data_IF_702750218244
#
_entry.id   IF_702750218244
#
_cell.length_a   1.000
_cell.length_b   1.000
_cell.length_c   1.000
_cell.angle_alpha   90.00
_cell.angle_beta   90.00
_cell.angle_gamma   90.00
#
_symmetry.space_group_name_H-M   'P 1'
#
loop_
_entity.id
_entity.type
_entity.pdbx_description
1 polymer ?
#
# COMPACT_ATOMS: atom_id res chain seq x y z
N UNK A 1 24.58 5.98 0.64
CA UNK A 1 24.00 6.32 1.21
C UNK A 1 22.97 5.12 1.88
N UNK A 2 23.17 4.39 3.17
CA UNK A 2 22.53 3.10 3.55
C UNK A 2 21.25 3.77 4.50
N UNK A 3 20.20 3.58 4.32
CA UNK A 3 19.01 4.11 5.26
C UNK A 3 18.49 3.15 5.41
N UNK A 4 17.33 3.32 6.45
CA UNK A 4 15.90 2.47 6.94
C UNK A 4 15.15 2.91 7.29
N UNK A 5 13.43 2.23 6.46
CA UNK A 5 12.21 2.43 6.78
C UNK A 5 11.74 1.73 7.09
N UNK A 6 11.30 2.02 8.49
CA UNK A 6 10.20 0.84 9.10
C UNK A 6 8.53 1.60 9.03
N UNK A 7 7.75 0.60 8.04
CA UNK A 7 6.32 1.05 7.49
C UNK A 7 5.53 0.21 8.63
N UNK A 8 5.02 1.16 9.14
CA UNK A 8 3.28 0.82 10.15
C UNK A 8 2.14 1.00 9.27
N UNK A 9 1.68 -0.17 8.61
CA UNK A 9 0.57 -0.04 7.21
C UNK A 9 -0.96 -0.78 8.08
N UNK A 10 -2.17 -0.82 7.72
CA UNK A 10 -3.37 -1.41 7.76
C UNK A 10 -2.91 -2.78 8.47
N UNK A 11 -2.47 -3.70 7.26
CA UNK A 11 -2.12 -4.92 6.98
C UNK A 11 -1.18 -6.13 7.65
N UNK A 12 0.26 -4.78 7.55
CA UNK A 12 1.52 -4.77 8.09
C UNK A 12 2.11 -4.52 8.58
N UNK A 13 3.23 -4.39 9.27
CA UNK A 13 4.83 -3.72 9.56
C UNK A 13 5.90 -4.44 9.31
N UNK A 14 6.53 -2.93 8.41
CA UNK A 14 7.44 -3.83 7.23
C UNK A 14 8.83 -2.90 7.62
N UNK A 15 9.93 -3.45 7.69
CA UNK A 15 11.12 -2.77 7.36
C UNK A 15 11.90 -2.88 5.99
N UNK A 16 12.99 -1.90 5.72
CA UNK A 16 13.54 -1.98 4.71
C UNK A 16 15.10 -1.32 5.13
N UNK A 17 15.51 -1.92 4.61
CA UNK A 17 17.12 -1.33 4.66
C UNK A 17 17.76 -1.10 3.20
N UNK A 18 18.25 -0.19 2.60
CA UNK A 18 18.60 -0.04 1.51
C UNK A 18 19.90 1.17 1.66
N UNK A 19 20.65 0.00 0.17
CA UNK A 19 21.95 1.34 -0.35
C UNK A 19 21.52 2.19 -0.70
N UNK A 20 21.15 3.38 -1.10
CA UNK A 20 20.48 4.49 -2.26
C UNK A 20 21.89 5.19 -2.56
N UNK A 21 21.80 4.47 -4.01
CA UNK A 21 22.63 5.12 -4.75
C UNK A 21 22.01 6.08 -6.59
N UNK A 22 22.26 7.43 -6.93
CA UNK A 22 21.78 8.38 -7.70
C UNK A 22 20.21 7.45 -8.02
N UNK A 23 19.37 7.62 -6.98
CA UNK A 23 17.94 7.51 -6.94
C UNK A 23 17.50 6.12 -7.26
N UNK A 24 18.63 5.43 -7.02
CA UNK A 24 18.49 3.83 -7.07
C UNK A 24 18.16 3.21 -5.53
N UNK A 25 17.61 2.69 -5.22
CA UNK A 25 17.49 1.78 -4.32
C UNK A 25 17.68 0.08 -4.34
N UNK A 26 18.90 -0.22 -3.94
CA UNK A 26 19.15 -1.69 -3.63
C UNK A 26 18.59 -2.37 -2.33
N UNK A 27 18.14 -3.18 -2.06
CA UNK A 27 17.51 -3.65 -0.74
C UNK A 27 18.77 -4.66 -0.64
N UNK A 28 18.80 -4.08 0.48
CA UNK A 28 19.68 -5.10 1.76
C UNK A 28 19.67 -5.92 2.45
N UNK A 29 18.18 -5.09 2.97
CA UNK A 29 17.74 -6.34 4.04
C UNK A 29 15.73 -6.03 3.93
N UNK A 30 15.04 -7.00 4.19
CA UNK A 30 14.03 -6.38 3.98
C UNK A 30 12.96 -7.73 4.75
N UNK A 31 11.92 -7.17 5.99
CA UNK A 31 11.39 -7.95 6.98
C UNK A 31 9.80 -7.38 6.96
N UNK A 32 8.88 -8.16 7.49
CA UNK A 32 7.62 -8.03 7.29
C UNK A 32 6.57 -8.74 8.54
N UNK A 33 6.01 -8.29 9.52
CA UNK A 33 4.94 -8.67 10.08
C UNK A 33 3.39 -8.62 9.83
N UNK A 34 2.51 -9.42 9.83
CA UNK A 34 1.49 -9.29 9.89
C UNK A 34 0.59 -8.74 11.48
N UNK A 35 -0.28 -7.43 11.46
CA UNK A 35 -0.90 -6.85 12.34
C UNK A 35 -2.12 -6.76 12.67
N UNK A 36 -2.70 -7.14 11.18
CA UNK A 36 -4.41 -6.53 11.20
C UNK A 36 -4.79 -4.98 11.53
N UNK A 37 -4.02 -4.46 11.80
CA UNK A 37 -4.18 -3.17 12.70
C UNK A 37 -5.54 -2.53 11.86
N UNK A 38 -5.92 -2.45 10.64
CA UNK A 38 -6.95 -1.56 9.39
C UNK A 38 -8.47 -2.44 10.43
N UNK A 39 -8.33 -3.60 10.78
CA UNK A 39 -9.26 -4.70 10.75
C UNK A 39 -9.37 -4.47 12.45
N UNK A 40 -8.52 -4.32 13.58
CA UNK A 40 -9.29 -3.82 14.69
C UNK A 40 -9.69 -2.25 14.27
N UNK A 41 -9.25 -1.64 14.05
CA UNK A 41 -9.99 -0.24 13.77
C UNK A 41 -10.72 -0.32 13.34
N UNK A 42 -11.07 -1.06 11.50
CA UNK A 42 -12.56 -0.85 11.59
C UNK A 42 -13.90 -1.95 12.00
N UNK A 43 -13.67 -2.68 12.85
CA UNK A 43 -14.18 -3.24 14.07
C UNK A 43 -14.52 -2.41 15.46
N UNK A 44 -13.75 -1.89 15.95
CA UNK A 44 -13.51 -0.83 17.12
C UNK A 44 -13.32 0.74 17.53
N UNK A 45 -13.25 1.01 16.24
CA UNK A 45 -12.77 2.31 15.94
C UNK A 45 -11.36 3.23 16.84
N UNK A 46 -10.77 2.07 17.07
CA UNK A 46 -9.21 2.29 18.00
C UNK A 46 -8.36 0.87 17.92
N UNK A 47 -7.45 1.11 18.22
CA UNK A 47 -6.19 0.12 18.18
C UNK A 47 -5.99 -0.15 20.36
N UNK A 48 -6.14 -1.58 20.46
CA UNK A 48 -6.24 -2.00 22.14
C UNK A 48 -4.71 -1.76 22.51
N UNK A 49 -4.87 -1.84 23.95
CA UNK A 49 -2.94 -1.32 24.22
C UNK A 49 -2.25 -2.35 24.00
N UNK A 50 -3.03 -3.63 24.53
CA UNK A 50 -1.84 -5.02 23.74
C UNK A 50 -1.32 -5.01 22.34
N UNK A 51 -2.06 -4.96 21.14
CA UNK A 51 -2.19 -4.21 20.00
C UNK A 51 -0.68 -3.46 19.64
N UNK A 52 -1.30 -2.19 20.57
CA UNK A 52 0.06 -1.01 20.29
C UNK A 52 1.71 -1.56 20.79
N UNK A 53 1.06 -2.43 22.48
CA UNK A 53 2.88 -3.20 22.15
C UNK A 53 2.70 -3.73 21.78
N UNK A 54 2.52 -4.79 21.22
CA UNK A 54 2.74 -5.52 20.15
C UNK A 54 3.20 -5.09 18.56
N UNK A 55 2.92 -3.90 18.78
CA UNK A 55 3.66 -2.72 17.28
C UNK A 55 5.05 -2.55 17.41
N UNK A 56 4.90 -1.54 18.97
CA UNK A 56 5.77 -0.72 19.35
C UNK A 56 7.42 -1.58 19.45
N UNK A 57 6.79 -2.76 20.27
CA UNK A 57 8.04 -3.72 20.15
C UNK A 57 8.60 -4.66 18.73
N UNK A 58 8.00 -4.45 17.94
CA UNK A 58 8.61 -5.43 16.51
C UNK A 58 8.82 -4.18 16.01
N UNK A 59 8.56 -2.78 15.88
CA UNK A 59 9.13 -1.96 15.31
C UNK A 59 10.50 -1.38 16.45
N UNK A 60 10.63 -1.87 17.43
CA UNK A 60 12.10 -2.00 18.15
C UNK A 60 12.89 -3.22 17.34
N UNK A 61 12.27 -4.22 17.17
CA UNK A 61 12.79 -5.21 16.31
C UNK A 61 13.77 -5.00 15.37
N UNK A 62 12.92 -3.70 14.53
CA UNK A 62 13.04 -3.44 13.50
C UNK A 62 14.41 -2.56 13.54
N UNK A 63 14.04 -1.85 14.36
CA UNK A 63 15.30 -0.38 14.29
C UNK A 63 16.20 -1.01 14.84
N UNK A 64 16.35 -1.77 15.65
CA UNK A 64 17.59 -2.77 16.18
C UNK A 64 18.08 -3.59 14.52
N UNK A 65 17.98 -4.28 14.10
CA UNK A 65 17.99 -4.42 12.73
C UNK A 65 18.67 -3.58 11.71
N UNK A 66 17.99 -2.39 12.06
CA UNK A 66 18.33 -1.20 11.13
C UNK A 66 19.83 -0.78 12.03
N UNK A 67 20.15 -0.85 12.56
CA UNK A 67 21.26 -0.46 13.63
C UNK A 67 22.12 -1.38 12.97
N UNK A 68 22.21 -2.55 13.38
CA UNK A 68 22.82 -3.73 13.01
C UNK A 68 23.38 -3.94 11.88
N UNK A 69 22.45 -3.39 10.77
CA UNK A 69 22.86 -3.46 9.40
C UNK A 69 23.37 -1.94 8.86
N UNK A 70 24.08 -1.39 10.32
CA UNK A 70 24.49 -0.07 9.93
C UNK A 70 23.68 1.27 9.02
N UNK A 71 22.91 1.24 9.36
CA UNK A 71 21.83 2.13 8.46
C UNK A 71 22.12 3.94 8.66
N UNK A 72 22.62 4.60 8.48
CA UNK A 72 23.18 5.97 8.78
C UNK A 72 21.59 6.96 9.04
N UNK A 73 21.32 6.53 8.18
CA UNK A 73 19.70 7.66 8.58
C UNK A 73 18.57 6.43 8.69
N UNK A 74 17.76 6.21 9.40
CA UNK A 74 15.86 5.88 9.80
C UNK A 74 15.32 6.66 10.38
N UNK A 75 13.95 6.21 10.21
CA UNK A 75 12.79 6.51 10.40
C UNK A 75 11.58 5.66 10.02
N UNK A 76 10.30 5.91 11.31
CA UNK A 76 9.48 5.22 11.29
C UNK A 76 8.62 6.19 10.32
N UNK A 77 7.46 5.33 9.58
CA UNK A 77 6.21 5.96 8.92
C UNK A 77 5.24 5.54 9.03
N UNK A 78 4.14 5.85 9.75
CA UNK A 78 2.40 5.37 9.87
C UNK A 78 1.92 5.66 9.00
N UNK A 79 1.04 4.86 8.38
CA UNK A 79 0.10 5.45 7.36
C UNK A 79 -1.03 4.96 7.67
N UNK A 80 -2.22 4.66 6.99
CA UNK A 80 -3.45 4.53 7.36
C UNK A 80 -3.93 4.68 9.29
N UNK A 81 -3.33 3.43 9.10
CA UNK A 81 -3.62 3.30 10.82
C UNK A 81 -3.68 4.50 11.69
N UNK A 82 -2.47 5.20 11.49
CA UNK A 82 -2.18 6.73 12.00
C UNK A 82 -3.31 7.64 12.05
N UNK A 83 -3.94 7.49 10.73
CA UNK A 83 -4.75 8.41 10.22
C UNK A 83 -6.56 8.21 10.87
N UNK A 84 -7.03 6.59 10.41
CA UNK A 84 -8.31 6.03 10.83
C UNK A 84 -8.75 5.48 11.87
N UNK A 85 -7.59 5.98 12.88
CA UNK A 85 -8.22 5.16 14.75
C UNK A 85 -8.47 6.77 15.39
N UNK A 86 -9.31 6.47 16.33
CA UNK A 86 -9.66 7.20 17.52
C UNK A 86 -8.42 7.74 18.01
N UNK A 87 -7.37 7.31 17.99
CA UNK A 87 -5.97 7.75 19.35
C UNK A 87 -5.04 7.50 18.73
N UNK A 88 -4.86 7.86 17.27
CA UNK A 88 -3.62 7.65 16.93
C UNK A 88 -2.16 8.07 17.68
N UNK A 89 -2.89 8.95 18.22
CA UNK A 89 -1.15 9.08 19.39
C UNK A 89 -0.77 8.42 20.03
N UNK A 90 -1.42 7.46 20.19
CA UNK A 90 -1.01 5.75 21.49
C UNK A 90 -0.03 5.20 20.70
N UNK A 91 -0.40 5.17 19.50
CA UNK A 91 0.62 4.65 18.40
C UNK A 91 2.00 5.04 18.27
N UNK A 92 1.44 6.19 17.81
CA UNK A 92 3.06 6.78 17.53
C UNK A 92 3.64 6.87 18.55
N UNK A 93 3.27 7.33 19.64
CA UNK A 93 4.37 7.50 21.19
C UNK A 93 4.76 6.58 21.51
N UNK A 94 4.20 5.02 21.48
CA UNK A 94 4.18 3.97 21.88
C UNK A 94 5.57 3.55 20.88
N UNK A 95 5.31 4.04 19.20
CA UNK A 95 6.88 2.90 18.52
C UNK A 95 7.81 4.22 18.81
N UNK A 96 7.53 5.12 18.70
CA UNK A 96 8.93 6.37 19.17
C UNK A 96 9.61 6.62 19.85
N UNK A 97 8.98 5.71 21.12
CA UNK A 97 9.52 5.26 22.73
C UNK A 97 10.35 3.90 21.91
N UNK A 98 9.50 3.19 21.26
CA UNK A 98 10.50 2.35 21.73
C UNK A 98 11.10 1.86 20.46
N UNK A 99 11.36 2.83 19.57
CA UNK A 99 11.95 2.99 17.99
C UNK A 99 13.26 3.35 18.64
N UNK A 100 13.39 4.73 19.51
CA UNK A 100 13.94 6.14 19.26
C UNK A 100 14.16 6.58 17.75
N UNK A 101 13.69 6.39 16.76
CA UNK A 101 13.44 7.01 15.81
C UNK A 101 12.34 8.05 15.78
N UNK A 102 12.32 8.95 14.49
CA UNK A 102 11.32 10.02 14.25
C UNK A 102 10.24 8.99 13.59
N UNK A 103 9.06 9.46 14.22
CA UNK A 103 7.98 8.91 13.53
C UNK A 103 7.13 10.02 12.68
N UNK A 104 6.95 9.48 11.93
CA UNK A 104 5.88 10.45 10.71
C UNK A 104 4.44 9.91 10.43
N UNK A 105 3.38 10.27 11.00
CA UNK A 105 2.06 10.09 10.35
C UNK A 105 1.92 10.59 8.95
N UNK A 106 1.92 9.77 8.07
CA UNK A 106 2.11 10.02 6.64
C UNK A 106 0.21 10.60 6.12
N UNK A 107 0.36 11.68 5.73
CA UNK A 107 -1.33 12.28 4.82
C UNK A 107 -1.16 10.96 4.30
N UNK A 108 -2.36 11.22 3.55
CA UNK A 108 -2.34 10.42 2.24
C UNK A 108 -2.12 11.11 0.82
N UNK A 109 -1.96 12.22 0.85
CA UNK A 109 -0.89 12.86 -0.39
C UNK A 109 0.36 12.47 -0.53
N UNK A 110 1.16 12.83 0.80
CA UNK A 110 2.28 12.28 0.78
C UNK A 110 2.90 10.97 0.44
N UNK A 111 1.49 9.45 1.23
CA UNK A 111 1.59 8.39 1.16
C UNK A 111 1.55 8.17 -0.52
N UNK A 112 0.72 8.94 -1.22
CA UNK A 112 0.58 8.62 -2.54
C UNK A 112 1.76 9.24 -3.35
N UNK A 113 2.31 10.06 -2.61
CA UNK A 113 3.60 10.52 -3.56
C UNK A 113 4.87 9.56 -3.57
N UNK A 114 5.53 9.38 -2.33
CA UNK A 114 5.79 9.07 -1.74
C UNK A 114 6.13 6.75 -2.56
N UNK A 115 4.79 6.40 -2.61
CA UNK A 115 4.63 5.37 -3.41
C UNK A 115 4.93 5.95 -4.97
N UNK A 116 4.24 6.99 -5.47
CA UNK A 116 4.93 7.27 -7.05
C UNK A 116 6.30 7.32 -7.20
N UNK A 117 7.01 8.06 -6.16
CA UNK A 117 8.38 8.07 -6.33
C UNK A 117 9.12 6.38 -6.10
N UNK A 118 8.81 5.91 -5.06
CA UNK A 118 9.39 4.46 -5.06
C UNK A 118 8.72 3.17 -6.22
N UNK A 119 7.66 3.44 -6.84
CA UNK A 119 7.12 2.84 -8.22
C UNK A 119 8.19 3.36 -9.13
N UNK A 120 8.30 4.64 -9.73
CA UNK A 120 8.68 5.23 -10.79
C UNK A 120 10.34 5.18 -10.70
N UNK A 121 11.07 4.94 -9.39
CA UNK A 121 12.49 4.82 -9.19
C UNK A 121 12.66 3.50 -9.89
N UNK A 122 12.24 2.60 -9.50
CA UNK A 122 11.93 0.82 -9.99
C UNK A 122 12.03 0.34 -11.16
N UNK A 123 11.59 1.33 -12.11
CA UNK A 123 11.84 1.31 -14.04
C UNK A 123 12.28 1.10 -14.41
N UNK A 124 13.00 0.19 -15.18
CA UNK A 124 14.44 0.62 -15.75
C UNK A 124 14.78 1.40 -16.54
N UNK A 125 14.02 1.32 -17.47
CA UNK A 125 13.97 2.89 -18.54
C UNK A 125 12.81 3.52 -17.73
N UNK A 126 12.87 4.88 -18.02
CA UNK A 126 11.84 5.77 -17.24
C UNK A 126 11.38 5.81 -18.39
N UNK A 127 9.45 5.47 -18.34
CA UNK A 127 8.88 5.87 -19.28
C UNK A 127 8.63 7.33 -19.44
N UNK A 128 9.20 7.56 -21.22
CA UNK A 128 8.75 9.09 -21.19
C UNK A 128 7.26 9.72 -21.06
N UNK A 129 7.01 10.45 -20.82
CA UNK A 129 5.61 11.60 -20.59
C UNK A 129 4.86 11.25 -19.41
N UNK A 130 4.06 11.09 -19.21
CA UNK A 130 2.79 11.05 -17.92
C UNK A 130 2.84 9.46 -17.30
N UNK A 131 3.44 9.55 -16.27
CA UNK A 131 3.03 7.81 -15.29
C UNK A 131 2.05 8.40 -14.45
N UNK A 132 0.89 7.35 -14.52
CA UNK A 132 0.14 7.12 -13.05
C UNK A 132 0.24 5.98 -12.32
N UNK A 133 0.49 5.75 -10.89
CA UNK A 133 0.86 4.90 -10.24
C UNK A 133 -0.59 4.98 -9.21
N UNK A 134 -1.35 3.91 -9.04
CA UNK A 134 -1.89 3.40 -8.37
C UNK A 134 -1.40 2.20 -7.27
N UNK A 135 -1.94 2.71 -6.06
CA UNK A 135 -1.57 2.16 -4.55
C UNK A 135 -2.64 1.58 -4.02
N UNK A 136 -3.15 0.37 -4.00
CA UNK A 136 -4.20 -0.02 -3.28
C UNK A 136 -3.75 -0.36 -1.78
N UNK A 137 -3.84 0.19 -0.94
CA UNK A 137 -3.91 -0.30 0.63
C UNK A 137 -4.74 -1.36 0.95
N UNK A 138 -4.75 -1.59 2.40
CA UNK A 138 -5.73 -2.07 3.46
C UNK A 138 -7.13 -1.06 3.16
N UNK A 139 -6.50 0.49 3.56
CA UNK A 139 -7.74 1.08 4.58
C UNK A 139 -7.96 2.23 3.16
N UNK A 140 -7.05 2.84 2.42
CA UNK A 140 -6.55 3.99 1.24
C UNK A 140 -6.60 3.28 0.06
N UNK A 141 -7.00 3.79 -1.35
CA UNK A 141 -6.28 3.90 -2.30
C UNK A 141 -5.61 4.96 -3.14
N UNK A 142 -5.03 5.57 -3.67
CA UNK A 142 -3.90 6.14 -4.01
C UNK A 142 -3.77 6.28 -5.53
N UNK A 143 -4.41 7.31 -6.48
CA UNK A 143 -3.73 7.35 -7.79
C UNK A 143 -3.07 9.06 -7.98
N UNK A 144 -1.81 8.86 -8.46
CA UNK A 144 -0.86 9.80 -8.68
C UNK A 144 -0.67 9.84 -9.86
N UNK A 145 -0.55 11.02 -10.77
CA UNK A 145 0.29 11.10 -11.77
C UNK A 145 1.41 11.91 -11.63
N UNK A 146 2.21 11.65 -12.56
CA UNK A 146 3.29 12.67 -12.55
C UNK A 146 4.10 12.23 -13.83
N UNK A 147 5.32 12.90 -13.83
CA UNK A 147 6.69 12.43 -14.42
C UNK A 147 7.99 12.05 -13.60
N UNK A 148 8.88 11.35 -14.55
CA UNK A 148 9.80 11.03 -13.84
C UNK A 148 10.53 11.48 -13.04
N UNK A 149 10.52 12.86 -13.30
CA UNK A 149 10.83 13.57 -12.08
C UNK A 149 9.97 14.54 -10.80
N UNK A 150 8.26 14.28 -11.01
CA UNK A 150 7.43 14.96 -9.72
C UNK A 150 6.30 14.15 -10.02
N UNK A 151 5.73 13.73 -8.81
CA UNK A 151 4.08 13.73 -8.58
C UNK A 151 3.59 14.86 -8.60
N UNK A 152 2.69 15.13 -9.96
CA UNK A 152 1.95 16.89 -9.85
C UNK A 152 0.53 16.43 -9.42
N UNK A 153 -0.28 15.57 -9.42
CA UNK A 153 -1.70 15.34 -9.18
C UNK A 153 -1.80 14.19 -8.33
N UNK A 154 -2.31 14.44 -7.25
CA UNK A 154 -2.72 13.20 -5.75
C UNK A 154 -4.06 13.46 -6.01
N UNK A 155 -4.51 11.69 -6.09
CA UNK A 155 -6.18 11.86 -5.41
C UNK A 155 -5.72 10.44 -4.25
N UNK A 156 -6.60 10.47 -3.23
CA UNK A 156 -6.54 9.59 -2.28
C UNK A 156 -8.18 9.29 -1.88
N UNK A 157 -8.43 8.28 -2.13
CA UNK A 157 -9.68 7.83 -1.06
C UNK A 157 -10.15 7.40 -0.16
N UNK A 158 -10.22 7.02 1.20
CA UNK A 158 -10.49 6.07 2.10
C UNK A 158 -11.26 5.00 1.89
N UNK A 159 -11.19 4.05 0.68
CA UNK A 159 -11.27 2.50 0.55
C UNK A 159 -10.29 1.90 -0.07
N UNK A 160 -9.69 1.31 0.71
CA UNK A 160 -8.84 0.02 0.58
C UNK A 160 -9.38 -1.14 0.58
N UNK A 161 -8.39 -2.14 -0.02
CA UNK A 161 -8.90 -3.50 0.07
C UNK A 161 -9.37 -4.02 1.05
N UNK A 162 -9.31 -4.02 2.38
CA UNK A 162 -9.57 -4.41 3.52
C UNK A 162 -10.72 -4.09 3.86
N UNK A 163 -10.97 -2.36 3.94
CA UNK A 163 -11.81 -1.52 4.09
C UNK A 163 -13.14 -2.01 3.29
N UNK A 164 -13.73 -2.49 2.28
CA UNK A 164 -14.10 -2.62 1.07
C UNK A 164 -14.83 -4.23 1.40
N UNK A 165 -13.88 -5.02 1.40
CA UNK A 165 -14.22 -6.14 1.66
C UNK A 165 -15.14 -6.20 3.01
N UNK A 166 -14.92 -5.94 4.16
CA UNK A 166 -15.59 -6.13 5.21
C UNK A 166 -16.75 -5.11 5.41
N UNK A 167 -17.17 -4.40 4.59
CA UNK A 167 -18.03 -3.32 4.30
C UNK A 167 -19.27 -4.14 3.67
N UNK A 168 -18.37 -4.64 2.25
CA UNK A 168 -19.51 -5.40 1.26
C UNK A 168 -19.22 -6.78 1.01
N UNK A 169 -18.36 -7.77 1.42
CA UNK A 169 -17.87 -8.84 1.14
C UNK A 169 -17.87 -10.09 2.37
N UNK A 170 -18.82 -10.28 3.32
CA UNK A 170 -19.13 -10.83 4.41
C UNK A 170 -18.88 -11.88 4.29
N UNK A 171 -19.29 -12.68 2.87
CA UNK A 171 -19.20 -14.46 2.98
C UNK A 171 -18.00 -14.80 1.90
N UNK A 172 -17.80 -15.86 1.79
CA UNK A 172 -16.75 -16.10 1.28
C UNK A 172 -16.82 -17.32 0.57
N UNK A 173 -17.22 -18.04 -1.26
CA UNK A 173 -17.08 -16.40 -1.78
C UNK A 173 -18.02 -15.68 -1.46
N UNK A 174 -17.95 -14.24 -2.11
CA UNK A 174 -19.35 -13.56 -1.93
C UNK A 174 -20.78 -14.08 -2.60
N UNK A 175 -21.95 -13.32 -1.95
CA UNK A 175 -23.14 -13.52 -2.93
C UNK A 175 -23.16 -12.66 -4.14
N UNK A 176 -24.23 -12.51 -5.11
CA UNK A 176 -24.17 -11.39 -6.46
C UNK A 176 -24.40 -10.22 -5.78
N UNK A 177 -25.40 -10.22 -4.60
CA UNK A 177 -25.70 -9.02 -3.94
C UNK A 177 -24.61 -8.71 -3.57
N UNK A 178 -23.78 -9.00 -2.54
CA UNK A 178 -22.49 -8.49 -2.47
C UNK A 178 -21.30 -7.52 -3.19
N UNK A 179 -21.33 -8.65 -3.96
CA UNK A 179 -20.35 -8.26 -5.53
C UNK A 179 -20.99 -6.80 -6.10
N UNK A 180 -22.53 -7.21 -6.26
CA UNK A 180 -22.62 -5.52 -6.85
C UNK A 180 -22.78 -4.44 -6.32
N UNK A 181 -23.33 -4.24 -5.32
CA UNK A 181 -23.25 -3.56 -4.20
C UNK A 181 -21.73 -2.68 -3.89
N UNK A 182 -20.71 -3.93 -3.84
CA UNK A 182 -19.16 -3.39 -3.56
C UNK A 182 -18.85 -2.66 -5.60
N UNK A 183 -19.11 -3.25 -6.34
CA UNK A 183 -18.89 -2.74 -7.24
C UNK A 183 -19.88 -1.13 -7.72
N UNK A 184 -20.70 -1.11 -7.17
CA UNK A 184 -21.23 0.54 -7.02
C UNK A 184 -20.99 1.17 -5.66
N UNK A 185 -20.33 1.16 -4.63
CA UNK A 185 -19.57 1.29 -4.12
C UNK A 185 -17.98 2.14 -4.77
N UNK A 186 -17.39 0.98 -5.27
CA UNK A 186 -15.94 1.34 -5.76
C UNK A 186 -16.54 2.33 -6.91
N UNK A 187 -17.46 2.27 -7.66
CA UNK A 187 -18.15 3.22 -8.61
C UNK A 187 -18.28 4.63 -8.37
N UNK A 188 -19.18 4.51 -7.42
CA UNK A 188 -19.35 5.83 -6.86
C UNK A 188 -17.95 6.36 -6.01
N UNK A 189 -17.37 5.54 -5.71
CA UNK A 189 -15.80 6.20 -4.73
C UNK A 189 -14.86 6.44 -5.84
N UNK A 190 -14.92 5.86 -6.55
CA UNK A 190 -13.53 6.15 -7.64
C UNK A 190 -13.68 6.85 -9.41
N UNK A 191 -15.08 6.31 -9.29
CA UNK A 191 -15.42 6.43 -10.86
C UNK A 191 -15.87 8.49 -11.01
N UNK A 192 -15.99 8.98 -10.05
CA UNK A 192 -16.08 10.68 -9.93
C UNK A 192 -14.68 10.92 -10.58
N UNK A 193 -13.63 10.39 -10.26
CA UNK A 193 -12.24 10.77 -10.27
C UNK A 193 -11.80 11.11 -11.85
N UNK A 194 -11.87 12.36 -11.78
CA UNK A 194 -11.12 13.07 -13.64
C UNK A 194 -9.41 13.19 -13.46
N UNK A 195 -8.81 11.98 -13.63
CA UNK A 195 -7.59 11.42 -14.18
C UNK A 195 -6.93 12.22 -14.92
N UNK A 196 -5.86 13.24 -14.61
CA UNK A 196 -4.66 13.48 -16.03
C UNK A 196 -4.72 12.13 -17.19
N UNK A 197 -4.83 12.59 -18.46
CA UNK A 197 -3.93 11.57 -19.11
C UNK A 197 -2.88 11.25 -18.89
N UNK A 198 -2.56 9.79 -19.06
CA UNK A 198 -1.08 9.39 -18.96
C UNK A 198 -0.90 8.38 -20.24
N UNK A 199 0.86 8.19 -20.15
CA UNK A 199 1.37 7.47 -21.21
C UNK A 199 1.59 5.71 -20.67
N UNK A 200 1.57 5.45 -19.48
CA UNK A 200 1.57 4.81 -18.72
C UNK A 200 0.89 4.13 -17.29
N UNK A 201 0.23 3.40 -17.14
CA UNK A 201 -0.01 2.93 -15.05
C UNK A 201 0.44 2.18 -14.39
N UNK A 202 1.08 2.17 -13.46
CA UNK A 202 1.75 1.37 -12.77
C UNK A 202 0.52 1.11 -11.74
N UNK A 203 0.81 -0.20 -10.75
CA UNK A 203 -0.07 -0.75 -9.73
C UNK A 203 1.11 -1.07 -8.64
N UNK A 204 1.03 -0.68 -7.87
CA UNK A 204 1.62 -1.06 -6.23
C UNK A 204 1.10 -1.60 -5.09
N UNK A 205 1.53 -1.84 -4.01
CA UNK A 205 1.50 -2.76 -3.07
C UNK A 205 0.78 -3.78 -2.79
N UNK A 206 0.14 -4.26 -1.98
CA UNK A 206 0.07 -5.90 -1.38
C UNK A 206 -1.13 -6.45 -2.15
N UNK A 207 -2.33 -5.65 -2.84
CA UNK A 207 -3.33 -5.73 -3.85
C UNK A 207 -3.05 -6.17 -5.49
N UNK A 208 -2.14 -5.54 -5.98
CA UNK A 208 -1.39 -5.21 -7.14
C UNK A 208 -0.64 -6.41 -7.21
N UNK A 209 -0.11 -6.80 -6.10
CA UNK A 209 1.32 -8.38 -6.61
C UNK A 209 -0.01 -9.15 -6.13
N UNK A 210 -0.54 -9.64 -5.38
CA UNK A 210 -2.00 -10.45 -5.55
C UNK A 210 -2.75 -10.57 -6.65
N UNK A 211 -3.51 -9.89 -7.03
CA UNK A 211 -3.86 -9.41 -8.93
C UNK A 211 -2.49 -10.09 -9.77
N UNK A 212 -1.62 -9.65 -9.59
CA UNK A 212 -0.57 -10.05 -10.43
C UNK A 212 -0.41 -11.78 -10.45
N UNK A 213 0.12 -12.23 -9.46
CA UNK A 213 0.09 -13.95 -9.02
C UNK A 213 -1.53 -14.36 -10.03
N UNK A 214 -1.93 -13.80 -10.27
CA UNK A 214 -3.70 -14.70 -11.09
C UNK A 214 -3.34 -14.24 -12.10
N UNK A 215 -3.25 -13.63 -12.63
CA UNK A 215 -3.67 -12.96 -13.93
C UNK A 215 -2.13 -11.92 -14.78
N UNK A 216 -1.05 -12.40 -14.25
CA UNK A 216 0.68 -11.78 -14.69
C UNK A 216 0.74 -10.28 -14.59
N UNK A 217 1.61 -9.89 -14.86
CA UNK A 217 2.38 -8.60 -14.10
C UNK A 217 1.76 -7.20 -14.48
N UNK A 218 1.12 -7.68 -16.16
CA UNK A 218 0.65 -6.66 -16.45
C UNK A 218 -0.99 -6.89 -16.67
N UNK A 219 -1.80 -5.97 -16.57
CA UNK A 219 -3.55 -6.02 -16.41
C UNK A 219 -4.13 -5.18 -16.64
N UNK A 220 -5.16 -5.32 -17.87
CA UNK A 220 -6.13 -4.29 -18.33
C UNK A 220 -7.62 -5.13 -17.37
N UNK A 221 -8.54 -3.93 -17.92
CA UNK A 221 -9.80 -4.38 -17.13
C UNK A 221 -10.50 -5.85 -17.27
N UNK A 222 -9.62 -6.41 -18.37
CA UNK A 222 -10.57 -7.56 -18.89
C UNK A 222 -9.58 -9.29 -17.98
N UNK A 223 -8.58 -8.20 -18.17
CA UNK A 223 -7.76 -9.79 -17.08
C UNK A 223 -8.08 -9.39 -15.51
N UNK A 224 -8.41 -8.09 -15.36
CA UNK A 224 -8.73 -7.81 -13.67
C UNK A 224 -10.18 -8.88 -13.44
N UNK A 225 -11.20 -8.74 -14.39
CA UNK A 225 -12.65 -9.26 -13.92
C UNK A 225 -12.41 -10.57 -14.70
N UNK A 226 -11.21 -11.27 -14.70
CA UNK A 226 -11.10 -12.87 -14.98
C UNK A 226 -10.61 -13.19 -13.23
N UNK A 227 -9.75 -12.55 -12.72
CA UNK A 227 -9.35 -12.58 -11.43
C UNK A 227 -10.83 -12.55 -10.30
N UNK A 228 -11.52 -11.37 -10.91
CA UNK A 228 -13.15 -11.42 -10.00
C UNK A 228 -13.60 -12.39 -10.27
N UNK A 229 -13.92 -12.80 -11.28
CA UNK A 229 -14.81 -14.16 -11.43
C UNK A 229 -14.21 -15.42 -10.89
N UNK A 230 -13.08 -15.85 -10.70
CA UNK A 230 -12.23 -16.34 -10.49
C UNK A 230 -12.35 -16.46 -8.52
N UNK A 231 -12.15 -15.22 -8.12
CA UNK A 231 -12.65 -15.35 -6.44
C UNK A 231 -13.98 -14.49 -6.09
N UNK A 232 -15.10 -14.60 -7.09
CA UNK A 232 -16.45 -14.54 -6.58
C UNK A 232 -17.21 -16.26 -6.62
N UNK A 233 -16.53 -16.77 -7.32
CA UNK A 233 -17.13 -18.10 -7.23
C UNK A 233 -15.90 -19.65 -6.45
N UNK A 234 -14.81 -19.17 -5.47
CA UNK A 234 -14.57 -20.19 -4.94
C UNK A 234 -13.75 -19.08 -3.62
N UNK A 235 -14.07 -19.91 -2.57
CA UNK A 235 -13.21 -19.41 -1.01
C UNK A 235 -11.96 -18.94 -1.84
N UNK A 236 -11.90 -17.54 -0.84
CA UNK A 236 -10.42 -16.95 -0.90
C UNK A 236 -9.22 -17.76 0.16
N UNK A 237 -9.01 -18.78 0.61
CA UNK A 237 -8.70 -19.86 1.17
C UNK A 237 -8.33 -20.68 -0.40
N UNK A 238 -8.97 -21.08 -1.30
CA UNK A 238 -8.77 -21.94 -2.28
C UNK A 238 -7.91 -21.57 -3.41
N UNK A 239 -8.22 -19.99 -3.83
CA UNK A 239 -7.36 -19.03 -4.74
C UNK A 239 -6.22 -19.03 -4.11
N UNK A 240 -6.43 -18.61 -2.63
CA UNK A 240 -5.05 -17.99 -2.37
C UNK A 240 -3.35 -19.01 -2.25
N UNK A 241 -4.51 -20.41 -1.94
CA UNK A 241 -3.56 -21.63 -1.87
C UNK A 241 -2.59 -21.77 -3.29
N UNK A 242 -3.86 -21.99 -4.25
CA UNK A 242 -3.74 -22.26 -5.71
C UNK A 242 -2.53 -20.82 -6.14
N UNK A 243 -2.77 -19.69 -5.67
CA UNK A 243 -1.74 -18.52 -6.24
C UNK A 243 -0.61 -18.16 -5.36
N UNK A 244 -0.49 -19.23 -4.36
CA UNK A 244 0.53 -18.84 -3.32
C UNK A 244 0.80 -17.07 -2.79
N UNK A 245 -1.21 -17.10 -2.41
CA UNK A 245 -1.05 -15.74 -1.68
C UNK A 245 -1.38 -16.41 -0.32
N UNK A 246 -0.78 -15.32 0.61
CA UNK A 246 -0.85 -15.99 2.06
C UNK A 246 -2.87 -15.79 2.65
N UNK A 247 -3.14 -16.54 3.29
CA UNK A 247 -4.80 -16.75 3.65
C UNK A 247 -5.06 -15.10 3.62
N UNK A 248 -4.35 -14.47 4.89
CA UNK A 248 -4.86 -13.30 5.24
C UNK A 248 -4.70 -12.12 4.56
N UNK A 249 -4.45 -12.62 3.10
CA UNK A 249 -3.76 -11.51 2.19
C UNK A 249 -5.02 -12.07 0.65
N UNK A 250 -5.71 -13.34 0.75
CA UNK A 250 -6.32 -14.33 0.29
C UNK A 250 -8.47 -13.54 0.32
N UNK A 251 -8.08 -13.36 1.62
CA UNK A 251 -9.43 -12.69 2.42
C UNK A 251 -9.76 -11.06 1.65
N UNK A 252 -9.09 -10.46 1.36
CA UNK A 252 -8.99 -9.33 0.50
C UNK A 252 -8.74 -8.95 -0.92
N UNK A 253 -7.89 -9.58 -1.44
CA UNK A 253 -7.72 -9.58 -2.76
C UNK A 253 -8.73 -9.24 -3.54
N UNK A 254 -9.94 -9.98 -3.19
CA UNK A 254 -10.94 -9.56 -4.32
C UNK A 254 -11.55 -8.17 -4.42
N UNK A 255 -11.60 -7.61 -2.90
CA UNK A 255 -11.84 -5.92 -2.58
C UNK A 255 -10.47 -5.23 -3.33
N UNK A 256 -9.70 -5.77 -3.07
CA UNK A 256 -8.01 -4.90 -4.13
C UNK A 256 -8.51 -5.08 -6.24
N UNK A 257 -9.15 -6.07 -5.86
CA UNK A 257 -9.63 -6.34 -7.79
C UNK A 257 -10.28 -5.05 -8.39
N UNK A 258 -11.29 -5.31 -7.42
CA UNK A 258 -12.69 -3.96 -7.77
C UNK A 258 -12.29 -3.05 -7.69
N UNK A 259 -10.90 -2.41 -7.02
CA UNK A 259 -10.69 -1.27 -6.73
C UNK A 259 -9.32 -1.23 -7.97
N UNK A 260 -8.66 -2.00 -8.23
CA UNK A 260 -7.76 -1.89 -9.48
C UNK A 260 -8.62 -1.88 -10.79
N UNK A 261 -9.16 -2.66 -10.53
CA UNK A 261 -10.19 -2.26 -11.89
C UNK A 261 -11.33 -1.45 -12.29
N UNK A 262 -11.67 -0.29 -11.27
CA UNK A 262 -12.28 0.90 -11.69
C UNK A 262 -11.13 1.69 -11.75
N UNK A 263 -9.91 1.62 -10.89
CA UNK A 263 -8.82 2.82 -11.59
C UNK A 263 -8.18 2.55 -12.82
N UNK A 264 -7.86 1.30 -13.40
CA UNK A 264 -7.63 0.94 -14.76
C UNK A 264 -8.59 1.61 -15.92
N UNK A 265 -9.85 1.37 -15.30
CA UNK A 265 -11.16 2.03 -15.86
C UNK A 265 -11.21 3.65 -15.96
N UNK A 266 -10.77 4.26 -14.77
CA UNK A 266 -10.49 5.63 -14.70
C UNK A 266 -9.26 6.30 -15.32
N UNK A 267 -8.38 5.93 -15.72
CA UNK A 267 -6.86 5.93 -16.45
C UNK A 267 -7.24 5.62 -17.77
N UNK A 268 -8.23 4.59 -18.34
CA UNK A 268 -8.16 4.28 -19.63
C UNK A 268 -6.64 3.46 -20.03
N UNK A 269 -6.15 3.01 -18.70
CA UNK A 269 -5.06 2.28 -19.21
C UNK A 269 -4.77 0.74 -18.19
N UNK A 270 -4.37 -0.25 -19.10
CA UNK A 270 -3.94 -1.27 -18.10
C UNK A 270 -2.53 -1.10 -17.13
N UNK A 271 -2.48 -1.73 -16.42
CA UNK A 271 -2.15 -1.70 -14.80
C UNK A 271 -1.13 -2.38 -15.64
N UNK A 272 0.31 -1.96 -14.93
CA UNK A 272 1.65 -2.59 -14.60
C UNK A 272 2.20 -2.66 -13.80
N UNK A 273 2.25 -4.14 -12.67
CA UNK A 273 3.18 -4.31 -11.71
C UNK A 273 4.26 -3.27 -10.97
N UNK A 274 4.38 -2.54 -10.38
CA UNK A 274 5.72 -1.98 -9.89
C UNK A 274 6.53 -2.61 -9.21
N UNK A 275 7.89 -2.85 -9.21
CA UNK A 275 8.67 -3.52 -7.69
C UNK A 275 8.79 -2.73 -6.88
N UNK A 276 8.69 -1.32 -6.49
CA UNK A 276 8.66 0.18 -5.57
C UNK A 276 7.22 0.77 -5.32
N UNK A 277 7.39 1.09 -4.15
CA UNK A 277 6.15 1.89 -3.46
C UNK A 277 6.69 2.93 -2.70
N UNK A 278 5.60 2.92 -1.17
CA UNK A 278 5.86 3.74 -0.38
C UNK A 278 7.20 3.70 0.20
N UNK A 279 7.60 2.83 0.85
CA UNK A 279 9.01 2.71 1.53
C UNK A 279 10.02 3.03 0.71
N UNK A 280 10.47 2.21 -0.76
CA UNK A 280 11.60 2.87 -1.82
C UNK A 280 11.22 4.42 -2.15
N UNK A 281 10.13 5.19 -2.05
CA UNK A 281 10.25 6.83 -1.50
C UNK A 281 10.67 7.05 -0.77
N UNK A 282 9.71 6.28 0.43
CA UNK A 282 10.64 7.29 1.83
C UNK A 282 11.71 6.52 1.75
N UNK A 283 12.56 6.19 1.50
CA UNK A 283 14.19 5.36 1.89
C UNK A 283 14.67 6.94 0.69
N UNK A 284 14.27 7.06 -0.28
CA UNK A 284 14.71 8.16 -1.25
C UNK A 284 14.75 9.44 -1.33
N UNK A 285 13.36 9.38 0.11
CA UNK A 285 13.32 10.91 0.82
C UNK A 285 14.41 11.15 1.54
N UNK A 286 14.42 10.01 2.41
CA UNK A 286 15.53 10.01 3.59
C UNK A 286 17.00 10.09 3.29
N UNK A 287 17.21 9.76 2.09
CA UNK A 287 19.00 9.35 1.67
C UNK A 287 19.04 11.34 0.54
N UNK A 288 18.22 11.64 0.32
CA UNK A 288 18.47 13.22 0.16
C UNK A 288 17.83 13.80 0.50
N UNK A 289 17.95 14.22 2.22
CA UNK A 289 17.88 15.17 3.16
C UNK A 289 16.06 15.83 2.67
N UNK A 290 15.74 15.06 1.78
CA UNK A 290 14.24 15.71 1.63
C UNK A 290 13.30 14.96 2.59
N UNK A 291 13.21 15.51 3.99
CA UNK A 291 12.30 14.71 4.97
C UNK A 291 11.64 16.41 5.25
N UNK A 292 10.49 16.09 4.16
CA UNK A 292 9.09 16.73 3.97
C UNK A 292 9.38 17.56 5.43
N UNK A 293 9.46 18.90 6.07
CA UNK A 293 9.34 19.62 7.31
C UNK A 293 7.48 19.36 7.23
N UNK A 294 7.60 19.03 8.36
CA UNK A 294 5.88 19.30 9.24
C UNK A 294 5.88 20.55 8.96
N UNK A 295 4.76 20.76 8.02
CA UNK A 295 3.72 22.05 7.83
C UNK A 295 3.03 22.21 9.04
#
# INVERSE_FOLDING_TARGET
>A
MRVAVVDVGSNTARVLVADVVACRVDVVAERRARLGLGEEIARTGTLSRDTVAIVARLCRDYADRARALEAERAETIVTAPGRQGRSPELLVAAVQQATRLPVRVLSAEEEGRLSFRGAVSRVGEHPRGKIAVVDVGGGSTEIVVGTALAANWVRSVDLGSIRLTRQMLRHDPPTGSELDAARDLVHATLGAITAPLTDVALATGGSARAVAKLVGPSYGTREIEKAIALLSRRTSTKVGRKAGIHPVRAASVLGGALLLAEAARVLGRPLVLARGGVREGAALALASGRVAAAA
#
